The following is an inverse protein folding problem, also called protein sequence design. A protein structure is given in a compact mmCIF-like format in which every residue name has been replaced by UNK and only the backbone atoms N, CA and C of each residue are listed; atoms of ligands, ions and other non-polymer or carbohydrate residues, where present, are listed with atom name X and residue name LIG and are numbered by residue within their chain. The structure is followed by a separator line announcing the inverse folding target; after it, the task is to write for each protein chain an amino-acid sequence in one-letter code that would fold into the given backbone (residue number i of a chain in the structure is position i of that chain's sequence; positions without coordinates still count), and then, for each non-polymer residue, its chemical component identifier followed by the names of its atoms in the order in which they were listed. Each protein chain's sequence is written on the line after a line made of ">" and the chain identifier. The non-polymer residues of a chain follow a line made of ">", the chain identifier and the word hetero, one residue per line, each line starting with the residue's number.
data_IF_713779384535
#
_entry.id   IF_713779384535
#
_cell.length_a   1.000
_cell.length_b   1.000
_cell.length_c   1.000
_cell.angle_alpha   90.00
_cell.angle_beta   90.00
_cell.angle_gamma   90.00
#
_symmetry.space_group_name_H-M   'P 1'
#
loop_
_entity.id
_entity.type
_entity.pdbx_description
1 polymer ?
#
# COMPACT_ATOMS: atom_id res chain seq x y z
N UNK A 1 30.70 -10.07 -34.74
CA UNK A 1 29.71 -10.10 -34.39
C UNK A 1 28.73 -10.58 -33.32
N UNK A 2 28.46 -10.06 -32.14
CA UNK A 2 27.89 -10.85 -30.81
C UNK A 2 26.40 -11.04 -31.04
N UNK A 3 26.13 -12.26 -31.25
CA UNK A 3 24.52 -12.78 -31.55
C UNK A 3 23.73 -12.66 -30.10
N UNK A 4 23.49 -10.77 -30.26
CA UNK A 4 22.68 -10.56 -28.89
C UNK A 4 21.04 -11.04 -28.98
N UNK A 5 21.36 -12.28 -28.63
CA UNK A 5 20.06 -12.66 -28.22
C UNK A 5 19.57 -11.68 -27.02
N UNK A 6 18.13 -11.34 -27.54
CA UNK A 6 16.93 -11.08 -26.28
C UNK A 6 16.12 -11.64 -25.57
N UNK A 7 16.70 -11.72 -24.42
CA UNK A 7 15.66 -12.86 -23.38
C UNK A 7 14.65 -11.93 -23.15
N UNK A 8 13.54 -12.70 -23.15
CA UNK A 8 11.70 -12.45 -23.03
C UNK A 8 12.09 -12.21 -21.11
N UNK A 9 11.77 -10.91 -20.51
CA UNK A 9 12.09 -10.98 -18.87
C UNK A 9 11.02 -11.57 -18.34
N UNK A 10 10.66 -12.71 -17.51
CA UNK A 10 9.98 -13.43 -16.79
C UNK A 10 8.80 -12.73 -16.31
N UNK A 11 9.17 -10.94 -15.78
CA UNK A 11 8.21 -10.39 -14.93
C UNK A 11 7.52 -9.25 -15.56
N UNK A 12 8.10 -8.99 -17.03
CA UNK A 12 7.54 -7.56 -17.64
C UNK A 12 7.07 -8.33 -19.31
N UNK A 13 7.50 -9.45 -19.40
CA UNK A 13 7.25 -10.04 -20.32
C UNK A 13 7.75 -9.13 -21.84
N UNK A 14 8.41 -8.80 -21.85
CA UNK A 14 9.22 -7.54 -22.61
C UNK A 14 10.87 -8.50 -22.82
N UNK A 15 10.79 -8.09 -24.22
CA UNK A 15 12.59 -8.75 -24.59
C UNK A 15 13.52 -7.63 -24.35
N UNK A 16 14.36 -7.95 -23.05
CA UNK A 16 15.34 -7.50 -22.13
C UNK A 16 17.02 -8.11 -22.67
N UNK A 17 17.84 -6.83 -22.49
CA UNK A 17 19.29 -7.44 -22.81
C UNK A 17 19.89 -7.27 -21.20
N UNK A 18 20.41 -8.26 -20.49
CA UNK A 18 20.63 -8.44 -19.63
C UNK A 18 22.15 -8.11 -20.09
N UNK A 19 22.67 -7.09 -18.64
CA UNK A 19 23.98 -6.73 -18.86
C UNK A 19 25.38 -7.82 -18.67
N UNK A 20 24.68 -9.00 -17.95
CA UNK A 20 26.06 -10.24 -16.85
C UNK A 20 25.03 -11.28 -18.05
N UNK A 21 26.22 -11.49 -18.87
CA UNK A 21 25.88 -12.40 -19.85
C UNK A 21 27.21 -13.19 -20.57
N UNK A 22 27.59 -14.65 -20.15
CA UNK A 22 28.28 -15.24 -20.91
C UNK A 22 28.12 -16.64 -22.04
N UNK A 23 29.02 -16.05 -22.97
CA UNK A 23 28.53 -17.03 -24.21
C UNK A 23 27.36 -17.21 -24.41
N UNK A 24 26.18 -16.12 -24.23
CA UNK A 24 24.71 -16.08 -24.62
C UNK A 24 23.91 -16.84 -23.56
N UNK A 25 24.30 -17.21 -22.30
CA UNK A 25 23.66 -17.62 -21.11
C UNK A 25 24.04 -16.13 -19.97
N UNK A 26 22.67 -16.28 -19.20
CA UNK A 26 22.37 -15.62 -18.08
C UNK A 26 23.74 -16.18 -17.15
N UNK A 27 24.26 -15.34 -16.82
CA UNK A 27 24.85 -15.99 -15.20
C UNK A 27 24.17 -15.67 -14.09
N UNK A 28 24.10 -16.76 -13.30
CA UNK A 28 23.15 -16.93 -12.11
C UNK A 28 23.87 -16.04 -11.12
N UNK A 29 22.88 -15.54 -10.55
CA UNK A 29 23.11 -14.74 -8.77
C UNK A 29 24.42 -15.23 -8.34
N UNK A 30 23.91 -16.26 -8.02
CA UNK A 30 24.84 -17.42 -7.07
C UNK A 30 26.77 -17.34 -8.16
N UNK A 31 26.57 -17.49 -9.32
CA UNK A 31 27.74 -16.91 -9.60
C UNK A 31 28.05 -15.35 -9.70
N UNK A 32 27.72 -14.68 -10.02
CA UNK A 32 28.03 -13.16 -9.69
C UNK A 32 28.14 -12.44 -8.61
N UNK A 33 27.21 -13.29 -7.16
CA UNK A 33 27.43 -12.53 -5.44
C UNK A 33 28.26 -13.33 -4.81
N UNK A 34 27.13 -14.64 -4.61
CA UNK A 34 27.43 -15.49 -3.78
C UNK A 34 28.70 -16.12 -3.68
N UNK A 35 29.65 -16.76 -4.89
CA UNK A 35 30.84 -16.99 -4.96
C UNK A 35 31.80 -15.95 -4.74
N UNK A 36 31.77 -14.64 -5.67
CA UNK A 36 33.01 -14.00 -5.25
C UNK A 36 33.02 -13.41 -3.31
N UNK A 37 31.46 -13.01 -2.78
CA UNK A 37 31.45 -13.16 -0.93
C UNK A 37 32.29 -14.29 -0.54
N UNK A 38 31.83 -15.38 -0.44
CA UNK A 38 32.43 -16.40 -0.18
C UNK A 38 33.85 -16.38 -0.15
N UNK A 39 34.58 -16.51 -1.47
CA UNK A 39 35.85 -15.88 -1.18
C UNK A 39 36.45 -15.09 -0.64
N UNK A 40 35.74 -13.48 -0.62
CA UNK A 40 36.20 -12.45 0.34
C UNK A 40 36.18 -13.32 1.51
N UNK A 41 35.30 -13.67 2.14
CA UNK A 41 34.90 -14.10 3.52
C UNK A 41 35.94 -14.95 4.17
N UNK A 42 36.61 -16.07 3.00
CA UNK A 42 37.54 -16.78 3.33
C UNK A 42 38.74 -15.91 3.48
N UNK A 43 38.79 -15.33 2.88
CA UNK A 43 40.17 -14.11 2.87
C UNK A 43 40.38 -13.16 3.79
N UNK A 44 39.48 -12.48 4.33
CA UNK A 44 39.00 -12.08 5.66
C UNK A 44 38.83 -12.78 6.88
N UNK A 45 38.79 -14.06 6.83
CA UNK A 45 38.89 -14.80 8.35
C UNK A 45 36.95 -14.93 8.71
N UNK A 46 36.15 -14.14 7.73
CA UNK A 46 34.74 -13.70 8.35
C UNK A 46 34.11 -15.70 7.90
N UNK A 47 34.65 -16.85 8.75
CA UNK A 47 33.81 -17.88 8.77
C UNK A 47 33.13 -18.53 9.83
N UNK A 48 31.92 -19.17 9.53
CA UNK A 48 31.70 -20.08 10.42
C UNK A 48 32.40 -21.01 11.09
N UNK A 49 32.05 -21.81 12.05
CA UNK A 49 32.16 -23.03 12.38
C UNK A 49 32.56 -24.63 11.26
N UNK A 50 31.53 -24.10 10.13
CA UNK A 50 31.77 -25.08 8.94
C UNK A 50 33.14 -24.39 7.73
N UNK A 51 33.34 -23.52 8.15
CA UNK A 51 34.13 -22.68 7.09
C UNK A 51 33.18 -22.05 6.12
N UNK A 52 32.28 -21.55 5.99
CA UNK A 52 31.31 -20.84 5.25
C UNK A 52 31.52 -19.66 5.56
N UNK A 53 31.21 -18.90 4.77
CA UNK A 53 31.39 -17.59 4.88
C UNK A 53 30.00 -16.47 5.48
N UNK A 54 30.33 -15.55 6.44
CA UNK A 54 29.14 -15.85 7.11
C UNK A 54 28.18 -14.11 6.75
N UNK A 55 28.89 -13.71 5.53
CA UNK A 55 28.21 -12.62 4.80
C UNK A 55 27.51 -13.24 3.64
N UNK A 56 26.21 -12.98 3.13
CA UNK A 56 25.66 -12.87 2.18
C UNK A 56 24.84 -11.91 1.47
N UNK A 57 25.07 -11.98 0.17
CA UNK A 57 23.86 -11.23 -0.77
C UNK A 57 22.77 -10.42 -0.03
N UNK A 58 22.34 -11.66 1.06
CA UNK A 58 20.94 -11.18 1.35
C UNK A 58 20.94 -10.72 2.91
N UNK A 59 22.21 -10.89 3.24
CA UNK A 59 22.25 -9.77 4.85
C UNK A 59 22.75 -8.47 4.43
N UNK A 60 23.22 -8.04 3.31
CA UNK A 60 23.47 -6.81 2.48
C UNK A 60 22.46 -6.26 2.27
N UNK A 61 21.52 -6.71 2.21
CA UNK A 61 20.00 -6.44 1.27
C UNK A 61 19.50 -6.04 2.59
N UNK A 62 19.25 -6.74 3.15
CA UNK A 62 18.49 -6.41 4.50
C UNK A 62 19.51 -5.26 5.54
N UNK A 63 20.76 -5.26 5.32
CA UNK A 63 21.44 -3.85 6.44
C UNK A 63 21.12 -2.72 5.30
N UNK A 64 21.14 -2.74 4.01
CA UNK A 64 20.58 -1.76 3.32
C UNK A 64 19.08 -0.93 3.40
N UNK A 65 18.23 -2.33 3.76
CA UNK A 65 17.00 -1.90 3.76
C UNK A 65 16.93 -1.31 5.36
N UNK A 66 17.62 -1.68 6.34
CA UNK A 66 17.42 -1.21 7.70
C UNK A 66 17.96 -0.15 7.73
N UNK A 67 19.01 0.12 6.98
CA UNK A 67 20.12 1.56 7.02
C UNK A 67 18.57 2.80 6.09
N UNK A 68 17.91 2.05 5.24
CA UNK A 68 16.81 3.09 4.66
C UNK A 68 15.66 3.56 5.88
N UNK A 69 15.23 2.33 6.14
CA UNK A 69 14.43 2.88 7.06
C UNK A 69 14.65 3.65 8.14
N UNK A 70 15.76 3.60 8.82
CA UNK A 70 16.43 4.63 10.15
C UNK A 70 16.87 5.79 9.56
N UNK A 71 17.11 5.66 8.58
CA UNK A 71 17.02 7.10 7.50
C UNK A 71 15.56 8.15 7.04
N UNK A 72 14.50 7.54 7.31
CA UNK A 72 13.29 8.31 7.08
C UNK A 72 13.03 7.86 5.82
N UNK A 73 13.55 6.47 5.56
CA UNK A 73 12.87 6.53 3.68
C UNK A 73 11.48 5.93 3.95
N UNK A 74 10.48 6.42 3.04
CA UNK A 74 9.27 5.80 2.66
C UNK A 74 9.59 4.41 2.61
N UNK A 75 8.19 3.18 2.65
CA UNK A 75 8.37 1.99 2.40
C UNK A 75 7.96 1.78 0.93
N UNK A 76 7.77 2.51 0.16
CA UNK A 76 7.84 2.45 -1.27
C UNK A 76 9.36 2.38 -2.11
N UNK A 77 9.72 3.40 -1.04
CA UNK A 77 11.41 4.17 -1.62
C UNK A 77 12.46 2.84 -1.04
N UNK A 78 11.94 2.37 0.13
CA UNK A 78 12.42 0.38 0.31
C UNK A 78 12.35 -0.67 -0.77
N UNK A 79 10.81 -0.92 -0.65
CA UNK A 79 10.26 -1.43 -2.23
C UNK A 79 10.90 -1.45 -3.35
N UNK A 80 11.18 -0.48 -4.08
CA UNK A 80 12.02 -0.01 -5.31
C UNK A 80 13.73 -0.15 -4.97
N UNK A 81 14.35 0.09 -4.42
CA UNK A 81 15.63 0.45 -4.12
C UNK A 81 16.15 -1.36 -3.88
N UNK A 82 15.07 -2.27 -2.70
CA UNK A 82 15.66 -3.87 -2.82
C UNK A 82 14.96 -4.20 -3.94
N UNK A 83 14.20 -3.87 -4.93
CA UNK A 83 13.19 -4.48 -5.67
C UNK A 83 12.22 -5.65 -5.38
N UNK A 84 11.62 -5.86 -4.28
CA UNK A 84 10.31 -6.26 -3.33
C UNK A 84 9.46 -6.12 -4.24
N UNK A 85 8.78 -7.20 -4.65
CA UNK A 85 7.50 -7.33 -5.33
C UNK A 85 6.54 -6.95 -4.19
N UNK A 86 6.47 -7.41 -3.46
CA UNK A 86 5.23 -7.79 -2.12
C UNK A 86 5.66 -6.57 -0.89
N UNK A 87 4.78 -5.71 -0.85
CA UNK A 87 4.33 -4.92 0.64
C UNK A 87 5.38 -5.71 2.08
N UNK A 88 4.72 -7.00 2.11
CA UNK A 88 4.82 -7.92 2.69
C UNK A 88 6.40 -8.61 2.99
N UNK A 89 7.16 -8.06 1.73
CA UNK A 89 8.74 -8.36 1.89
C UNK A 89 9.57 -6.96 2.41
N UNK A 90 8.83 -5.97 2.80
CA UNK A 90 9.07 -4.80 3.12
C UNK A 90 8.72 -4.45 4.70
N UNK A 91 7.54 -5.20 5.08
CA UNK A 91 6.99 -4.98 6.36
C UNK A 91 7.90 -4.95 7.41
N UNK A 92 9.04 -5.71 7.54
CA UNK A 92 9.58 -5.69 8.53
C UNK A 92 10.35 -4.00 8.82
N UNK A 93 10.49 -3.34 7.61
CA UNK A 93 11.23 -1.85 7.50
C UNK A 93 9.95 -1.13 7.54
N UNK A 94 8.83 -1.55 7.80
CA UNK A 94 7.98 -0.48 8.03
C UNK A 94 7.61 -0.09 9.31
N UNK A 95 7.65 -0.88 10.31
CA UNK A 95 8.22 -0.92 11.90
C UNK A 95 9.22 0.37 12.21
N UNK A 96 10.02 0.29 11.25
CA UNK A 96 11.20 1.27 12.06
C UNK A 96 10.53 2.64 11.32
N UNK A 97 10.23 2.51 9.73
CA UNK A 97 10.29 3.78 8.81
C UNK A 97 8.87 4.56 8.95
N UNK A 98 8.03 3.90 8.88
CA UNK A 98 6.63 4.45 8.31
C UNK A 98 5.60 3.19 8.96
N UNK A 99 5.67 3.30 10.50
CA UNK A 99 4.35 2.51 11.46
C UNK A 99 2.73 2.74 10.62
N UNK A 100 2.69 4.60 10.25
CA UNK A 100 1.18 4.59 9.32
C UNK A 100 0.66 3.94 8.64
N UNK A 101 2.16 3.50 7.19
CA UNK A 101 1.79 2.83 6.37
C UNK A 101 0.98 1.20 6.54
N UNK A 102 1.92 0.39 7.46
CA UNK A 102 1.53 -0.69 8.25
C UNK A 102 0.48 -0.62 9.09
N UNK A 103 -0.36 0.13 9.57
CA UNK A 103 -1.56 0.29 9.99
C UNK A 103 -2.64 0.23 9.32
N UNK A 104 -2.41 1.46 8.44
CA UNK A 104 -3.07 1.48 7.03
C UNK A 104 -3.63 -0.13 6.51
N UNK A 105 -2.52 -0.50 6.38
CA UNK A 105 -2.44 -2.21 5.53
C UNK A 105 -3.19 -2.79 6.39
N UNK A 106 -2.65 -3.41 7.60
CA UNK A 106 -3.43 -3.84 8.52
C UNK A 106 -4.79 -3.42 8.63
N UNK A 107 -5.57 -2.53 8.48
CA UNK A 107 -6.46 -1.68 8.42
C UNK A 107 -7.95 -2.36 7.82
N UNK A 108 -6.92 -2.62 6.43
CA UNK A 108 -7.72 -2.85 4.92
C UNK A 108 -7.45 -4.55 4.83
N UNK A 109 -6.38 -4.87 5.08
CA UNK A 109 -6.31 -5.97 4.40
C UNK A 109 -5.61 -7.08 5.71
N UNK A 110 -5.70 -6.61 6.78
CA UNK A 110 -5.54 -7.54 8.34
C UNK A 110 -7.01 -8.20 8.47
N UNK A 111 -6.54 -9.72 8.91
CA UNK A 111 -7.47 -10.53 9.63
C UNK A 111 -8.52 -9.70 11.03
N UNK A 112 -9.61 -9.82 10.44
CA UNK A 112 -10.66 -9.10 11.16
C UNK A 112 -10.87 -6.98 10.82
N UNK A 113 -10.10 -7.07 10.00
CA UNK A 113 -10.07 -5.03 9.64
C UNK A 113 -11.81 -5.00 9.45
N UNK A 114 -12.22 -3.55 10.43
CA UNK A 114 -13.05 -3.48 10.41
C UNK A 114 -13.04 -2.10 9.39
N UNK A 115 -13.86 -2.49 8.04
CA UNK A 115 -14.02 -1.76 6.94
C UNK A 115 -15.30 -1.40 6.47
N UNK A 116 -15.82 -0.56 5.64
CA UNK A 116 -16.96 -0.13 5.12
C UNK A 116 -16.96 -0.07 3.83
N UNK A 117 -17.63 0.30 3.40
CA UNK A 117 -18.10 0.86 1.59
C UNK A 117 -18.44 -0.50 0.99
N UNK A 118 -18.57 -0.69 -0.22
CA UNK A 118 -19.57 -1.20 -1.59
C UNK A 118 -18.08 -2.33 -1.40
N UNK A 119 -16.59 -2.10 -1.57
CA UNK A 119 -16.17 -3.03 -2.13
C UNK A 119 -15.71 -3.77 -0.93
N UNK A 120 -16.00 -3.63 0.91
CA UNK A 120 -16.02 -4.19 1.53
C UNK A 120 -16.52 -5.55 2.12
N UNK A 121 -17.43 -5.85 1.65
CA UNK A 121 -18.07 -7.57 1.41
C UNK A 121 -17.46 -7.97 0.08
N UNK A 122 -16.94 -7.56 -0.69
CA UNK A 122 -15.87 -8.14 -1.40
C UNK A 122 -14.50 -8.53 -0.98
N UNK A 123 -14.24 -7.95 -0.14
CA UNK A 123 -13.26 -8.29 0.99
C UNK A 123 -13.35 -9.26 1.88
N UNK A 124 -14.09 -9.57 2.78
CA UNK A 124 -15.25 -10.16 3.48
C UNK A 124 -15.51 -11.66 3.16
N UNK A 125 -15.80 -11.62 2.03
CA UNK A 125 -16.04 -12.73 0.98
C UNK A 125 -15.15 -13.55 1.05
N UNK A 126 -13.74 -13.40 0.51
CA UNK A 126 -12.70 -13.67 -0.19
C UNK A 126 -12.66 -14.01 -1.85
N UNK A 127 -13.60 -12.99 -2.08
CA UNK A 127 -14.13 -13.10 -3.67
C UNK A 127 -13.18 -12.56 -4.35
N UNK A 128 -11.99 -12.07 -4.00
CA UNK A 128 -10.65 -11.55 -4.91
C UNK A 128 -9.83 -12.69 -5.24
N UNK A 129 -9.47 -13.09 -6.27
CA UNK A 129 -8.42 -13.93 -7.18
C UNK A 129 -7.20 -13.68 -5.98
N UNK A 130 -6.16 -14.94 -6.21
CA UNK A 130 -4.48 -14.83 -5.31
C UNK A 130 -4.04 -13.69 -5.98
N UNK A 131 -3.85 -13.28 -7.15
CA UNK A 131 -3.59 -12.39 -8.15
C UNK A 131 -4.00 -11.09 -7.47
N UNK A 132 -5.36 -10.93 -7.43
CA UNK A 132 -5.75 -9.62 -7.11
C UNK A 132 -4.81 -9.27 -5.62
N UNK A 133 -5.30 -10.21 -4.63
CA UNK A 133 -4.39 -10.10 -3.13
C UNK A 133 -3.02 -9.98 -3.46
N UNK A 134 -1.90 -10.55 -4.33
CA UNK A 134 -1.34 -9.97 -4.29
C UNK A 134 -0.56 -8.37 -5.17
N UNK A 135 -1.01 -8.23 -5.95
CA UNK A 135 -1.30 -6.92 -6.53
C UNK A 135 -1.49 -6.13 -5.38
N UNK A 136 -2.66 -6.28 -4.99
CA UNK A 136 -2.86 -4.82 -3.71
C UNK A 136 -1.94 -5.39 -2.82
N UNK A 137 -1.08 -6.41 -2.24
CA UNK A 137 -0.06 -6.32 -1.34
C UNK A 137 0.88 -5.44 -1.54
N UNK A 138 1.19 -5.37 -3.04
CA UNK A 138 2.38 -4.80 -3.96
C UNK A 138 2.35 -3.32 -3.95
N UNK A 139 1.04 -2.73 -4.27
CA UNK A 139 0.60 -1.58 -4.68
C UNK A 139 -0.83 -0.72 -3.70
N UNK A 140 -0.25 -1.75 -2.16
CA UNK A 140 -1.34 -0.98 -1.38
C UNK A 140 -1.34 0.86 -1.31
N UNK A 141 -0.28 1.04 -1.50
CA UNK A 141 -0.09 2.73 -1.15
C UNK A 141 -0.87 3.78 -2.56
N UNK A 142 -0.76 2.95 -3.56
CA UNK A 142 -1.65 3.64 -4.75
C UNK A 142 -3.17 3.57 -4.92
N UNK A 143 -3.92 2.52 -4.05
CA UNK A 143 -4.84 2.45 -3.80
C UNK A 143 -5.19 3.78 -2.59
N UNK A 144 -4.23 4.75 -1.92
CA UNK A 144 -5.06 5.81 -0.96
C UNK A 144 -5.91 6.89 -2.11
N UNK A 145 -7.22 7.38 -1.57
CA UNK A 145 -7.90 8.05 -1.79
C UNK A 145 -8.39 9.23 -0.52
N UNK A 146 -8.93 10.40 -1.06
CA UNK A 146 -9.46 11.27 0.31
C UNK A 146 -9.84 10.55 1.57
N UNK A 147 -10.78 9.55 1.35
CA UNK A 147 -11.69 9.45 2.15
C UNK A 147 -11.75 8.06 2.42
N UNK A 148 -10.67 7.19 1.80
CA UNK A 148 -10.48 5.54 1.82
C UNK A 148 -9.35 5.37 0.31
N UNK A 149 -9.89 3.96 0.39
CA UNK A 149 -9.13 3.03 -0.97
C UNK A 149 -9.64 3.04 -2.04
N UNK A 150 -8.99 2.64 -3.04
CA UNK A 150 -10.01 2.10 -4.30
C UNK A 150 -9.38 0.71 -4.67
N UNK A 151 -9.92 -0.46 -4.40
CA UNK A 151 -9.14 -1.85 -4.36
C UNK A 151 -9.39 -2.60 -6.09
N UNK A 152 -9.27 -1.09 -6.91
CA UNK A 152 -9.55 -1.45 -8.49
C UNK A 152 -7.97 -1.92 -9.12
N UNK A 153 -7.91 -3.18 -9.91
CA UNK A 153 -6.97 -3.84 -10.36
C UNK A 153 -6.63 -2.85 -12.10
N UNK A 154 -5.37 -2.91 -12.15
CA UNK A 154 -5.04 -2.53 -13.37
C UNK A 154 -5.66 -2.86 -14.69
N UNK A 155 -5.86 -4.42 -14.35
CA UNK A 155 -6.75 -5.07 -15.63
C UNK A 155 -7.65 -4.87 -15.85
N UNK A 156 -8.76 -4.05 -15.20
CA UNK A 156 -10.15 -3.97 -15.05
C UNK A 156 -10.47 -2.80 -16.21
N UNK A 157 -9.34 -2.06 -16.51
CA UNK A 157 -9.29 -1.02 -17.81
C UNK A 157 -9.48 0.57 -17.29
N UNK A 158 -9.69 1.32 -17.45
CA UNK A 158 -9.88 2.93 -17.32
C UNK A 158 -11.10 2.82 -16.28
N UNK A 159 -11.11 3.73 -15.07
CA UNK A 159 -12.05 3.90 -14.38
C UNK A 159 -12.67 5.19 -14.59
N UNK A 160 -14.16 4.94 -14.77
CA UNK A 160 -15.23 5.82 -14.95
C UNK A 160 -15.86 6.44 -14.12
N UNK A 161 -15.58 6.33 -12.84
CA UNK A 161 -16.50 6.95 -11.37
C UNK A 161 -16.53 8.31 -11.55
N UNK A 162 -17.55 9.04 -10.95
CA UNK A 162 -17.26 10.40 -11.19
C UNK A 162 -17.76 10.53 -9.53
N UNK A 163 -18.12 9.36 -8.88
CA UNK A 163 -18.35 9.43 -7.59
C UNK A 163 -17.86 8.12 -6.97
N UNK A 164 -16.61 7.91 -6.78
CA UNK A 164 -15.87 6.62 -5.58
C UNK A 164 -16.57 6.30 -4.50
N UNK A 165 -17.48 6.83 -3.50
CA UNK A 165 -18.00 6.51 -2.28
C UNK A 165 -19.13 5.28 -2.71
N UNK A 166 -19.62 5.06 -3.93
CA UNK A 166 -20.69 4.32 -4.76
C UNK A 166 -19.71 3.49 -5.36
N UNK A 167 -18.76 3.60 -5.85
CA UNK A 167 -17.54 2.63 -6.07
C UNK A 167 -17.85 1.20 -5.37
N UNK A 168 -18.08 -0.18 -6.44
CA UNK A 168 -17.92 -1.47 -5.94
C UNK A 168 -16.49 -1.86 -5.37
N UNK A 169 -15.53 -0.73 -5.65
CA UNK A 169 -14.34 -1.20 -5.57
C UNK A 169 -13.98 -0.12 -4.13
N UNK A 170 -14.25 0.50 -3.80
CA UNK A 170 -14.34 1.55 -2.39
C UNK A 170 -14.44 0.89 -1.39
N UNK A 171 -13.39 1.00 -0.75
CA UNK A 171 -13.22 1.07 1.15
C UNK A 171 -13.04 1.86 1.97
N UNK A 172 -13.30 1.90 3.04
CA UNK A 172 -12.43 3.11 4.22
C UNK A 172 -12.83 2.33 5.68
N UNK A 173 -11.69 2.71 6.54
CA UNK A 173 -11.78 1.82 7.82
C UNK A 173 -11.81 3.17 8.38
N UNK A 174 -11.68 2.99 10.03
CA UNK A 174 -12.15 4.24 10.99
C UNK A 174 -10.84 5.49 10.98
N UNK A 175 -9.90 5.10 10.65
CA UNK A 175 -8.82 6.14 10.38
C UNK A 175 -8.91 7.37 9.15
N UNK A 176 -10.05 6.89 8.62
CA UNK A 176 -10.81 7.86 7.56
C UNK A 176 -12.34 9.14 8.23
N UNK A 177 -12.66 8.34 9.78
CA UNK A 177 -13.83 8.93 10.27
C UNK A 177 -13.71 10.27 10.05
N UNK A 178 -12.55 10.87 10.81
CA UNK A 178 -12.67 12.42 10.98
C UNK A 178 -13.03 13.08 9.56
N UNK A 179 -12.09 12.52 8.77
CA UNK A 179 -12.11 13.34 7.13
C UNK A 179 -13.38 13.14 6.74
N UNK A 180 -14.38 12.16 6.82
CA UNK A 180 -15.86 11.39 6.34
C UNK A 180 -16.67 12.62 7.06
N UNK A 181 -16.26 12.54 8.25
CA UNK A 181 -17.49 13.41 8.99
C UNK A 181 -16.56 15.09 8.48
N UNK A 182 -15.66 15.79 8.51
CA UNK A 182 -15.86 17.06 7.69
C UNK A 182 -16.48 17.35 6.38
N UNK A 183 -16.02 16.12 5.28
CA UNK A 183 -16.97 16.29 4.38
C UNK A 183 -18.48 15.55 4.20
N UNK A 184 -18.75 15.31 5.30
CA UNK A 184 -20.37 15.26 5.53
C UNK A 184 -20.73 16.64 5.79
N UNK A 185 -20.10 17.43 6.57
CA UNK A 185 -20.37 18.82 6.68
C UNK A 185 -20.62 19.94 5.80
N UNK A 186 -19.17 19.79 5.08
CA UNK A 186 -19.36 19.96 3.88
C UNK A 186 -20.73 20.13 2.96
N UNK A 187 -21.07 18.75 2.87
CA UNK A 187 -22.17 18.30 2.17
C UNK A 187 -23.29 19.18 2.41
N UNK A 188 -23.46 18.90 3.38
CA UNK A 188 -24.77 19.53 4.19
C UNK A 188 -24.78 21.14 4.42
N UNK A 189 -23.34 21.55 3.78
CA UNK A 189 -23.55 23.28 3.58
C UNK A 189 -23.63 23.59 2.21
N UNK A 190 -23.47 22.70 1.36
CA UNK A 190 -23.43 22.49 0.11
C UNK A 190 -25.18 22.39 -0.44
N UNK A 191 -25.58 21.78 0.46
CA UNK A 191 -27.31 21.64 0.28
C UNK A 191 -27.74 22.39 0.74
N UNK A 192 -27.24 23.09 1.49
CA UNK A 192 -28.00 24.71 1.86
C UNK A 192 -27.66 25.96 0.93
N UNK A 193 -27.22 25.92 0.58
CA UNK A 193 -26.87 27.06 -0.51
C UNK A 193 -27.36 26.48 -1.48
N UNK A 194 -27.27 25.26 -2.13
CA UNK A 194 -27.88 24.88 -3.49
C UNK A 194 -29.97 25.45 -3.08
N UNK A 195 -29.95 25.16 -1.92
CA UNK A 195 -31.54 24.96 -1.72
C UNK A 195 -31.91 26.84 -1.57
N UNK A 196 -31.26 27.29 -1.24
CA UNK A 196 -31.53 29.26 -1.23
C UNK A 196 -31.30 29.41 -2.91
N UNK A 197 -30.30 28.97 -3.43
CA UNK A 197 -30.09 28.83 -5.46
C UNK A 197 -31.20 28.26 -6.10
N UNK A 198 -31.80 27.44 -5.31
CA UNK A 198 -33.25 27.12 -6.00
C UNK A 198 -32.28 25.72 -6.92
N UNK A 199 -31.23 25.12 -7.04
CA UNK A 199 -30.63 23.97 -7.63
C UNK A 199 -31.07 23.16 -7.14
N UNK A 200 -31.99 22.07 -7.89
CA UNK A 200 -32.48 20.81 -7.38
C UNK A 200 -31.56 19.58 -7.33
N UNK A 201 -30.79 19.75 -8.77
CA UNK A 201 -29.76 18.44 -9.31
C UNK A 201 -28.94 18.41 -8.33
N UNK A 202 -28.40 19.67 -7.85
CA UNK A 202 -27.19 19.91 -6.61
C UNK A 202 -27.77 19.65 -5.27
N UNK A 203 -29.01 20.06 -4.76
CA UNK A 203 -29.53 19.43 -3.69
C UNK A 203 -29.39 18.04 -3.54
N UNK A 204 -30.46 17.50 -4.54
CA UNK A 204 -30.15 15.75 -4.41
C UNK A 204 -28.97 14.98 -4.52
N UNK A 205 -27.59 15.65 -5.44
CA UNK A 205 -26.41 14.98 -5.14
C UNK A 205 -25.76 15.71 -4.03
N UNK A 206 -25.56 16.24 -3.55
CA UNK A 206 -25.50 16.61 -2.24
C UNK A 206 -25.57 16.06 -1.29
N UNK A 207 -26.87 15.69 -0.95
CA UNK A 207 -27.92 15.25 0.24
C UNK A 207 -27.76 13.57 -0.23
N UNK A 208 -27.41 12.76 -1.46
CA UNK A 208 -27.60 11.33 -1.52
C UNK A 208 -25.71 11.01 -1.23
N UNK A 209 -24.51 12.40 -1.13
CA UNK A 209 -23.31 12.20 -1.06
C UNK A 209 -23.76 12.18 0.61
N UNK A 210 -24.20 13.09 1.39
CA UNK A 210 -24.28 13.10 2.85
C UNK A 210 -24.63 11.61 3.59
N UNK A 211 -25.93 11.19 2.73
CA UNK A 211 -26.61 10.21 3.39
C UNK A 211 -25.80 8.71 3.53
N UNK A 212 -25.06 8.58 2.49
CA UNK A 212 -23.70 7.99 2.04
C UNK A 212 -22.76 7.88 2.73
N UNK A 213 -22.11 9.12 3.21
CA UNK A 213 -21.39 9.14 3.88
C UNK A 213 -21.70 9.03 5.86
N UNK A 214 -23.08 9.00 5.80
CA UNK A 214 -23.63 8.97 7.32
C UNK A 214 -23.49 7.44 7.27
N UNK A 215 -23.83 6.22 6.15
CA UNK A 215 -23.52 5.14 5.89
C UNK A 215 -23.00 4.63 6.44
N UNK A 216 -21.66 5.36 6.06
CA UNK A 216 -20.12 4.59 6.09
C UNK A 216 -19.78 4.79 7.19
N UNK A 217 -19.98 5.96 7.89
CA UNK A 217 -19.80 6.04 9.26
C UNK A 217 -20.27 5.02 10.49
N UNK A 218 -21.67 4.46 10.15
CA UNK A 218 -23.13 3.67 10.30
C UNK A 218 -22.25 2.14 10.57
N UNK A 219 -21.46 1.92 9.44
CA UNK A 219 -21.04 0.66 8.68
C UNK A 219 -19.66 0.49 9.77
N UNK A 220 -18.99 1.38 10.31
CA UNK A 220 -17.77 1.61 10.49
C UNK A 220 -18.22 1.54 12.26
N UNK A 221 -19.14 1.92 12.94
CA UNK A 221 -19.45 2.06 14.29
C UNK A 221 -19.06 3.17 14.54
N UNK A 222 -18.58 3.83 14.31
CA UNK A 222 -18.50 5.20 14.48
C UNK A 222 -19.73 6.27 14.26
N UNK A 223 -20.01 7.36 15.06
CA UNK A 223 -20.67 8.38 15.62
C UNK A 223 -20.66 9.22 14.56
N UNK A 224 -21.38 10.06 13.84
CA UNK A 224 -21.40 10.85 13.03
C UNK A 224 -20.85 12.30 13.58
N UNK A 225 -20.90 12.49 14.91
CA UNK A 225 -20.23 13.63 15.63
C UNK A 225 -19.10 13.24 16.20
N UNK A 226 -17.95 13.87 16.32
CA UNK A 226 -16.73 13.65 16.95
C UNK A 226 -17.20 13.43 18.50
N UNK A 227 -16.28 12.71 19.31
CA UNK A 227 -16.03 12.55 20.76
C UNK A 227 -15.63 13.88 20.82
N UNK A 228 -17.00 14.72 21.69
CA UNK A 228 -16.26 15.48 22.91
C UNK A 228 -15.17 15.33 23.95
N UNK A 229 -13.84 15.67 23.57
CA UNK A 229 -13.00 15.23 24.39
C UNK A 229 -13.10 16.21 25.55
N UNK A 230 -12.97 15.67 26.45
CA UNK A 230 -13.35 16.48 28.01
C UNK A 230 -12.68 17.07 27.91
N UNK A 231 -12.43 18.75 28.26
CA UNK A 231 -11.52 19.56 28.21
C UNK A 231 -11.18 19.20 29.42
N UNK A 232 -9.65 18.67 29.72
CA UNK A 232 -9.01 18.81 30.98
C UNK A 232 -8.58 20.38 31.61
N UNK A 233 -9.48 20.09 32.75
CA UNK A 233 -9.55 21.75 33.11
C UNK A 233 -8.10 21.68 33.95
N UNK A 234 -7.61 22.94 33.55
CA UNK A 234 -6.78 23.42 34.13
C UNK A 234 -6.85 23.80 35.26
N UNK A 235 -6.35 22.62 36.13
CA UNK A 235 -6.06 22.60 38.01
C UNK A 235 -4.45 23.60 38.16
N UNK A 236 -4.97 25.16 38.09
CA UNK A 236 -3.99 25.39 37.86
C UNK A 236 -3.67 25.57 39.88
N UNK A 237 -2.55 25.12 40.66
CA UNK A 237 -1.99 25.09 41.83
C UNK A 237 -2.20 26.92 42.43
#
# INVERSE_FOLDING_TARGET
>A
MRNERAFIDDLTGVPTRYLFMDHGKLLSTFYLFETPLQKACKAAGLVDGNGRGTVSAHRFRHTVGTQLAERGAKLHTIMSVLGHRSVSMSLVYAQISDSEVLKEYNAVLGPGALIAGPGAETLRKGALSSAAIDWLKCNFFKTELELGHCLRLPTEGPCECDLYLNCAKFVTTPAYAPRLRERHKVELALTKDAQELGWRREIERHRATAARIEQLLTDLGEPLEAPVEPVEGNATP
#
